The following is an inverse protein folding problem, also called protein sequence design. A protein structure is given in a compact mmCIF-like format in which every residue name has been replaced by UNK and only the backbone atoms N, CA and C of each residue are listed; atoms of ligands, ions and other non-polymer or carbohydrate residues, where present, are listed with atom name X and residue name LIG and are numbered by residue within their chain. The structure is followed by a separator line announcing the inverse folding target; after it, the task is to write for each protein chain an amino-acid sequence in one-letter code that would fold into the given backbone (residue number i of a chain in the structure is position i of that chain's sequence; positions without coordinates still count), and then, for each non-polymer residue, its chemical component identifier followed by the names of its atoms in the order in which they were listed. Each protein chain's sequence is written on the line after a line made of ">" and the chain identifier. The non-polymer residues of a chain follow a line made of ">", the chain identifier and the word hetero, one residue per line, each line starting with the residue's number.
data_IF_518503068991
#
_entry.id   IF_518503068991
#
_cell.length_a   1.000
_cell.length_b   1.000
_cell.length_c   1.000
_cell.angle_alpha   90.00
_cell.angle_beta   90.00
_cell.angle_gamma   90.00
#
_symmetry.space_group_name_H-M   'P 1'
#
loop_
_entity.id
_entity.type
_entity.pdbx_description
1 polymer ?
#
# COMPACT_ATOMS: atom_id res chain seq x y z
N UNK A 1 11.50 -56.13 -51.36
CA UNK A 1 11.75 -55.37 -49.99
C UNK A 1 13.87 -55.46 -50.00
N UNK A 2 13.88 -54.16 -50.45
CA UNK A 2 15.62 -54.03 -50.37
C UNK A 2 15.91 -52.73 -48.76
N UNK A 3 16.31 -53.20 -48.06
CA UNK A 3 16.74 -53.19 -46.89
C UNK A 3 17.96 -51.68 -47.21
N UNK A 4 16.90 -50.12 -46.31
CA UNK A 4 17.85 -48.93 -46.51
C UNK A 4 19.03 -49.62 -45.63
N UNK A 5 20.14 -48.89 -45.79
CA UNK A 5 21.92 -48.94 -45.09
C UNK A 5 21.58 -47.54 -44.93
N UNK A 6 22.55 -47.87 -43.25
CA UNK A 6 22.57 -46.97 -42.28
C UNK A 6 24.03 -46.10 -42.72
N UNK A 7 24.56 -45.78 -43.94
CA UNK A 7 25.87 -45.01 -44.21
C UNK A 7 25.84 -44.30 -44.78
N UNK A 8 25.05 -43.38 -44.93
CA UNK A 8 24.90 -42.08 -45.93
C UNK A 8 24.50 -40.70 -45.35
N UNK A 9 25.34 -40.15 -44.26
CA UNK A 9 25.20 -39.23 -43.61
C UNK A 9 25.84 -38.52 -42.76
N UNK A 10 27.44 -38.63 -43.48
CA UNK A 10 27.98 -37.34 -42.79
C UNK A 10 28.72 -36.54 -44.54
N UNK A 11 27.50 -35.64 -44.68
CA UNK A 11 27.93 -34.48 -46.02
C UNK A 11 28.39 -33.31 -44.63
N UNK A 12 29.25 -32.90 -44.89
CA UNK A 12 29.86 -31.60 -44.10
C UNK A 12 29.01 -30.31 -44.36
N UNK A 13 28.10 -29.70 -43.71
CA UNK A 13 27.83 -29.13 -43.11
C UNK A 13 28.46 -27.59 -42.72
N UNK A 14 29.64 -26.76 -42.90
CA UNK A 14 30.27 -25.80 -41.95
C UNK A 14 28.94 -24.49 -41.65
N UNK A 15 28.58 -24.84 -40.95
CA UNK A 15 27.49 -23.62 -40.52
C UNK A 15 28.20 -22.98 -39.30
N UNK A 16 28.59 -21.82 -40.62
CA UNK A 16 28.77 -20.21 -40.07
C UNK A 16 27.97 -19.95 -38.90
N UNK A 17 28.58 -19.84 -37.52
CA UNK A 17 27.74 -19.11 -36.56
C UNK A 17 27.21 -17.72 -36.37
N UNK A 18 26.22 -17.19 -36.88
CA UNK A 18 25.76 -16.20 -37.60
C UNK A 18 24.67 -15.92 -35.55
N UNK A 19 26.21 -15.16 -34.84
CA UNK A 19 25.74 -15.14 -33.41
C UNK A 19 24.45 -13.84 -33.90
N UNK A 20 23.47 -14.18 -33.34
CA UNK A 20 22.54 -13.22 -33.44
C UNK A 20 22.85 -12.56 -32.08
N UNK A 21 23.33 -10.94 -32.39
CA UNK A 21 23.06 -9.84 -31.00
C UNK A 21 22.08 -9.86 -31.37
N UNK A 22 21.04 -10.90 -30.53
CA UNK A 22 19.70 -10.27 -29.57
C UNK A 22 19.96 -8.94 -29.68
N UNK A 23 18.96 -7.64 -29.70
CA UNK A 23 19.07 -6.45 -29.65
C UNK A 23 18.89 -6.41 -27.39
N UNK A 24 19.93 -6.15 -26.93
CA UNK A 24 19.82 -5.76 -25.51
C UNK A 24 18.91 -4.62 -24.95
N UNK A 25 17.59 -4.84 -25.19
CA UNK A 25 16.48 -3.69 -24.25
C UNK A 25 17.49 -3.22 -23.36
N UNK A 26 18.44 -2.41 -23.19
CA UNK A 26 18.47 -1.73 -21.75
C UNK A 26 17.41 -1.00 -21.52
N UNK A 27 16.69 -1.57 -20.88
CA UNK A 27 15.88 -0.52 -19.73
C UNK A 27 16.59 0.60 -19.17
N UNK A 28 16.75 1.79 -20.08
CA UNK A 28 17.24 2.66 -18.97
C UNK A 28 16.74 2.69 -17.78
N UNK A 29 16.90 2.31 -16.25
CA UNK A 29 16.79 2.53 -15.23
C UNK A 29 16.01 3.94 -15.12
N UNK A 30 15.02 4.19 -15.65
CA UNK A 30 14.42 5.44 -14.82
C UNK A 30 14.73 5.87 -13.47
N UNK A 31 15.23 7.15 -12.93
CA UNK A 31 15.57 6.88 -11.38
C UNK A 31 14.38 6.55 -11.06
N UNK A 32 14.33 6.32 -9.43
CA UNK A 32 12.46 5.63 -9.08
C UNK A 32 12.38 6.80 -8.89
N UNK A 33 10.83 6.94 -9.51
CA UNK A 33 9.94 7.87 -9.33
C UNK A 33 10.02 8.65 -7.46
N UNK A 34 10.12 9.84 -7.18
CA UNK A 34 9.93 9.65 -5.80
C UNK A 34 8.24 9.91 -5.62
N UNK A 35 8.32 9.08 -4.42
CA UNK A 35 7.02 8.74 -4.56
C UNK A 35 6.14 10.05 -3.14
N UNK A 36 5.25 10.67 -3.23
CA UNK A 36 4.57 11.64 -2.13
C UNK A 36 4.10 10.89 -1.26
N UNK A 37 3.59 10.02 -0.77
CA UNK A 37 3.27 9.83 0.01
C UNK A 37 3.00 7.85 0.41
N UNK A 38 3.12 7.51 1.58
CA UNK A 38 2.74 6.03 1.97
C UNK A 38 1.32 6.09 2.78
N UNK A 39 0.18 5.73 1.83
CA UNK A 39 -0.90 5.38 2.35
C UNK A 39 -1.16 3.96 3.54
N UNK A 40 -2.21 4.42 4.38
CA UNK A 40 -2.18 3.58 5.43
C UNK A 40 -4.37 4.11 5.41
N UNK A 41 -5.21 2.78 5.02
CA UNK A 41 -6.54 2.60 4.92
C UNK A 41 -7.15 1.31 5.30
N UNK A 42 -8.04 1.43 5.67
CA UNK A 42 -9.21 -0.08 5.71
C UNK A 42 -8.91 -0.70 4.72
N UNK A 43 -9.50 -2.42 4.67
CA UNK A 43 -10.08 -3.02 3.82
C UNK A 43 -11.27 -2.99 3.49
N UNK A 44 -11.83 -2.39 4.19
CA UNK A 44 -13.50 -1.89 3.72
C UNK A 44 -13.77 -1.89 2.14
N UNK A 45 -14.32 -2.47 1.02
CA UNK A 45 -14.29 -2.37 -0.02
C UNK A 45 -15.36 -1.17 -0.61
N UNK A 46 -16.23 -0.75 0.61
CA UNK A 46 -16.80 0.07 0.06
C UNK A 46 -15.95 1.44 -0.01
N UNK A 47 -15.30 1.54 0.54
CA UNK A 47 -13.80 2.85 0.36
C UNK A 47 -13.29 2.93 -0.53
N UNK A 48 -12.53 1.86 -1.24
CA UNK A 48 -11.97 1.44 -2.44
C UNK A 48 -11.97 2.27 -3.35
N UNK A 49 -12.64 3.16 -3.73
CA UNK A 49 -13.02 3.87 -4.81
C UNK A 49 -13.05 5.11 -4.47
N UNK A 50 -12.97 5.49 -3.12
CA UNK A 50 -13.67 7.15 -2.48
C UNK A 50 -11.72 7.65 -2.23
N UNK A 51 -11.20 6.44 -1.87
CA UNK A 51 -9.77 6.44 -0.80
C UNK A 51 -9.17 6.68 -2.57
N UNK A 52 -9.03 6.24 -3.41
CA UNK A 52 -8.65 6.53 -4.78
C UNK A 52 -8.99 7.68 -5.20
N UNK A 53 -10.01 7.64 -5.14
CA UNK A 53 -10.45 9.69 -5.68
C UNK A 53 -9.79 10.59 -5.15
N UNK A 54 -10.06 10.19 -3.62
CA UNK A 54 -9.16 11.01 -2.80
C UNK A 54 -7.64 11.20 -3.06
N UNK A 55 -7.28 10.36 -3.27
CA UNK A 55 -5.74 10.75 -3.52
C UNK A 55 -5.52 11.19 -5.04
N UNK A 56 -6.07 10.81 -5.64
CA UNK A 56 -5.97 11.80 -7.05
C UNK A 56 -6.25 13.17 -6.78
N UNK A 57 -7.40 13.47 -5.85
CA UNK A 57 -7.45 14.76 -5.38
C UNK A 57 -6.20 15.81 -4.93
N UNK A 58 -5.64 14.90 -4.11
CA UNK A 58 -4.23 15.77 -3.97
C UNK A 58 -3.05 15.70 -4.67
N UNK A 59 -3.73 15.36 -5.95
CA UNK A 59 -2.73 15.53 -7.00
C UNK A 59 -1.29 14.13 -6.94
N UNK A 60 -1.56 13.17 -6.26
CA UNK A 60 -0.91 12.09 -5.71
C UNK A 60 -1.76 10.50 -6.46
N UNK A 61 -2.40 10.62 -7.62
CA UNK A 61 -2.46 9.36 -8.42
C UNK A 61 -1.50 9.19 -8.96
N UNK A 62 -1.03 7.70 -8.78
CA UNK A 62 0.08 6.86 -8.76
C UNK A 62 1.54 7.03 -8.40
N UNK A 63 1.21 7.91 -7.04
CA UNK A 63 2.51 8.81 -6.51
C UNK A 63 2.29 8.22 -5.32
N UNK A 64 2.05 6.86 -4.61
CA UNK A 64 1.91 6.79 -3.48
C UNK A 64 1.98 5.33 -3.47
N UNK A 65 2.66 4.75 -2.30
CA UNK A 65 2.62 3.02 -1.79
C UNK A 65 1.37 2.89 -1.23
N UNK A 66 0.75 1.85 -1.07
CA UNK A 66 -0.70 1.63 -0.49
C UNK A 66 -0.24 0.67 0.84
N UNK A 67 -0.71 0.45 1.82
CA UNK A 67 -0.60 -0.59 2.55
C UNK A 67 -2.78 -0.47 3.78
N UNK A 68 -3.30 -1.90 3.10
CA UNK A 68 -4.72 -1.77 3.44
C UNK A 68 -4.60 -2.72 4.38
N UNK A 69 -5.26 -2.80 5.87
CA UNK A 69 -5.39 -3.79 7.08
C UNK A 69 -7.06 -2.88 7.60
N UNK A 70 -7.71 -4.43 7.82
CA UNK A 70 -8.34 -3.85 9.00
C UNK A 70 -8.57 -3.05 9.80
N UNK A 71 -9.32 -1.71 9.87
CA UNK A 71 -9.46 -0.69 10.49
C UNK A 71 -8.35 0.72 9.86
N UNK A 72 -7.49 0.50 9.33
CA UNK A 72 -6.02 1.15 9.22
C UNK A 72 -5.26 1.78 9.78
N UNK A 73 -5.48 3.03 10.32
CA UNK A 73 -4.70 3.77 11.23
C UNK A 73 -5.02 3.21 12.92
N UNK A 74 -6.25 2.95 12.91
CA UNK A 74 -6.46 1.99 14.57
C UNK A 74 -5.77 0.99 14.59
N UNK A 75 -5.66 0.16 13.44
CA UNK A 75 -4.96 -1.33 13.99
C UNK A 75 -3.46 -0.97 14.05
N UNK A 76 -2.75 0.37 13.70
CA UNK A 76 -1.20 0.92 14.04
C UNK A 76 -1.41 1.05 15.18
N UNK A 77 -2.18 1.26 15.85
CA UNK A 77 -2.25 2.26 17.28
C UNK A 77 -2.82 1.39 18.46
N UNK A 78 -3.67 0.66 18.09
CA UNK A 78 -4.51 0.19 19.41
C UNK A 78 -4.05 -1.35 19.53
N UNK A 79 -3.43 -1.15 21.24
CA UNK A 79 -2.87 -1.89 22.22
C UNK A 79 -3.76 -3.10 22.53
N UNK A 80 -4.26 -4.08 21.65
CA UNK A 80 -4.83 -5.21 21.85
C UNK A 80 -5.55 -5.95 20.96
N UNK A 81 -5.93 -7.58 20.89
CA UNK A 81 -5.69 -8.43 19.85
C UNK A 81 -7.20 -8.11 19.20
N UNK A 82 -7.18 -8.55 17.98
CA UNK A 82 -5.75 -8.85 16.93
C UNK A 82 -4.89 -7.89 16.26
N UNK A 83 -5.03 -6.70 17.26
CA UNK A 83 -4.17 -5.52 16.08
C UNK A 83 -3.27 -5.41 16.59
N UNK A 84 -2.72 -5.75 17.78
CA UNK A 84 -1.25 -5.77 18.23
C UNK A 84 -0.03 -6.76 16.82
N UNK A 85 -0.73 -8.11 17.30
CA UNK A 85 0.00 -8.69 15.92
C UNK A 85 0.57 -8.26 14.34
N UNK A 86 -0.60 -7.52 14.35
CA UNK A 86 -0.37 -6.65 13.13
C UNK A 86 0.09 -5.46 12.74
N UNK A 87 0.37 -4.97 13.69
CA UNK A 87 1.56 -3.85 13.70
C UNK A 87 2.69 -3.81 13.68
N UNK A 88 3.78 -4.57 13.23
CA UNK A 88 4.85 -5.12 12.91
C UNK A 88 4.91 -5.04 11.39
N UNK A 89 3.50 -5.34 10.87
CA UNK A 89 3.39 -5.36 9.24
C UNK A 89 3.72 -4.05 9.06
N UNK A 90 2.88 -3.29 9.63
CA UNK A 90 2.49 -1.94 9.02
C UNK A 90 4.18 -1.23 8.92
N UNK A 91 4.15 -1.07 10.88
CA UNK A 91 5.77 -0.76 10.41
C UNK A 91 6.99 -0.81 9.58
N UNK A 92 7.18 -2.36 9.02
CA UNK A 92 8.24 -2.99 8.66
C UNK A 92 8.12 -2.39 7.02
N UNK A 93 6.53 -2.20 6.74
CA UNK A 93 6.07 -1.98 4.88
C UNK A 93 6.34 -0.81 5.16
N UNK A 94 6.36 0.08 6.27
CA UNK A 94 6.55 1.91 5.93
C UNK A 94 8.28 2.26 5.79
N UNK A 95 8.74 1.58 6.49
CA UNK A 95 10.55 1.75 6.25
C UNK A 95 11.36 1.23 5.20
N UNK A 96 10.55 0.39 4.81
CA UNK A 96 10.73 -0.38 3.20
C UNK A 96 10.40 0.57 1.74
N UNK A 97 8.98 1.27 2.75
CA UNK A 97 8.64 2.22 1.16
C UNK A 97 9.21 3.30 1.34
N UNK A 98 9.84 3.93 2.79
CA UNK A 98 10.69 5.24 2.61
C UNK A 98 12.11 4.63 2.26
N UNK A 99 12.36 3.37 1.92
CA UNK A 99 13.61 2.68 1.67
C UNK A 99 14.13 2.92 0.09
N UNK A 100 12.72 2.55 -0.90
CA UNK A 100 12.48 1.83 -1.75
C UNK A 100 12.49 3.08 -2.55
N UNK A 101 11.56 4.14 -1.81
CA UNK A 101 10.17 5.25 -2.82
C UNK A 101 10.45 6.44 -2.31
N UNK A 102 11.36 6.52 -1.43
CA UNK A 102 11.48 8.16 -0.96
C UNK A 102 10.42 8.96 -0.26
N UNK A 103 9.00 8.07 0.29
CA UNK A 103 8.09 8.92 0.39
C UNK A 103 8.46 9.91 1.14
N UNK A 104 7.10 10.77 0.64
CA UNK A 104 7.77 12.31 1.87
C UNK A 104 6.68 12.49 2.89
N UNK A 105 5.62 11.37 2.83
CA UNK A 105 4.44 11.73 4.21
C UNK A 105 3.79 10.36 4.58
N UNK A 106 2.86 10.48 5.35
CA UNK A 106 2.31 9.28 5.82
C UNK A 106 1.23 10.03 5.32
N UNK A 107 0.07 9.32 4.86
CA UNK A 107 -1.42 9.42 4.89
C UNK A 107 -2.21 8.16 5.25
N UNK A 108 -3.13 8.84 6.99
CA UNK A 108 -3.66 8.17 7.24
C UNK A 108 -5.58 8.09 7.42
N UNK A 109 -5.99 7.72 6.74
CA UNK A 109 -7.44 7.23 6.58
C UNK A 109 -8.08 6.53 7.33
N UNK A 110 -8.95 6.87 8.26
CA UNK A 110 -10.07 5.99 9.04
C UNK A 110 -11.58 6.13 8.01
N UNK A 111 -12.39 5.30 8.72
CA UNK A 111 -13.94 5.73 7.88
C UNK A 111 -14.75 5.70 8.90
N UNK A 112 -15.76 6.07 8.39
CA UNK A 112 -17.11 6.14 9.28
C UNK A 112 -17.89 4.97 9.32
N UNK A 113 -18.32 4.75 10.12
CA UNK A 113 -18.95 2.72 10.27
C UNK A 113 -17.75 1.43 10.10
N UNK A 114 -17.17 1.47 10.95
CA UNK A 114 -15.71 0.88 10.84
C UNK A 114 -16.05 -0.40 11.40
N UNK A 115 -16.02 -1.72 10.75
CA UNK A 115 -16.27 -2.85 11.27
C UNK A 115 -15.26 -3.27 12.81
N UNK A 116 -13.99 -2.85 12.39
CA UNK A 116 -12.55 -3.18 13.28
C UNK A 116 -12.27 -1.80 14.06
N UNK A 117 -12.91 -0.57 14.10
CA UNK A 117 -13.39 -0.12 15.46
C UNK A 117 -14.48 -0.32 16.14
N UNK A 118 -15.33 -1.03 15.65
CA UNK A 118 -16.08 -1.79 16.65
C UNK A 118 -15.70 -2.68 17.78
N UNK A 119 -14.32 -3.39 17.06
CA UNK A 119 -13.51 -4.54 17.27
C UNK A 119 -12.69 -4.40 18.39
N UNK A 120 -12.01 -2.58 18.48
CA UNK A 120 -11.30 -1.67 18.95
C UNK A 120 -12.08 -1.39 20.47
N UNK A 121 -13.42 -0.58 20.28
CA UNK A 121 -14.25 0.39 21.10
C UNK A 121 -15.19 -0.25 21.67
N UNK A 122 -15.90 -1.14 21.22
CA UNK A 122 -16.78 -1.85 21.38
C UNK A 122 -18.62 -0.71 20.69
N UNK A 123 -19.16 -1.68 20.77
CA UNK A 123 -20.41 -1.22 20.26
C UNK A 123 -20.80 -0.15 20.42
N UNK A 124 -20.33 0.70 21.17
CA UNK A 124 -20.62 2.20 21.19
C UNK A 124 -20.37 3.40 20.13
N UNK A 125 -19.48 2.60 19.49
CA UNK A 125 -19.43 3.27 18.38
C UNK A 125 -20.08 3.50 16.72
N UNK A 126 -21.29 2.86 17.19
CA UNK A 126 -22.06 2.59 16.06
C UNK A 126 -23.27 3.33 16.64
N UNK A 127 -23.68 3.64 17.49
CA UNK A 127 -24.85 4.44 17.90
C UNK A 127 -24.72 5.45 18.07
N UNK A 128 -23.20 5.50 18.50
CA UNK A 128 -22.82 7.49 18.91
C UNK A 128 -21.79 7.95 18.28
N UNK A 129 -22.13 9.00 16.92
CA UNK A 129 -21.43 9.78 16.15
C UNK A 129 -20.26 10.09 16.82
N UNK A 130 -20.35 11.03 18.04
CA UNK A 130 -19.52 11.52 18.66
C UNK A 130 -18.69 11.00 19.19
N UNK A 131 -18.79 9.93 19.81
CA UNK A 131 -17.77 8.59 20.22
C UNK A 131 -17.07 8.63 19.31
N UNK A 132 -17.56 8.29 18.52
CA UNK A 132 -16.86 7.60 17.16
C UNK A 132 -15.81 8.49 16.05
N UNK A 133 -16.62 9.74 16.29
CA UNK A 133 -14.87 10.86 16.08
C UNK A 133 -14.22 10.96 16.60
N UNK A 134 -15.02 11.19 18.12
CA UNK A 134 -13.65 11.21 19.52
C UNK A 134 -12.35 10.10 18.71
N UNK A 135 -13.14 8.82 19.12
CA UNK A 135 -12.11 7.13 18.79
C UNK A 135 -11.21 7.63 17.62
N UNK A 136 -11.69 7.68 16.29
CA UNK A 136 -11.28 7.85 15.29
C UNK A 136 -10.04 8.78 15.44
N UNK A 137 -10.18 10.15 15.76
CA UNK A 137 -9.46 11.14 16.03
C UNK A 137 -8.75 10.74 16.49
N UNK A 138 -8.55 10.21 17.67
CA UNK A 138 -7.54 10.08 19.01
C UNK A 138 -6.61 8.81 18.20
N UNK A 139 -6.99 8.31 17.59
CA UNK A 139 -6.70 6.87 17.06
C UNK A 139 -5.44 7.79 15.58
N UNK A 140 -5.66 8.59 14.93
CA UNK A 140 -5.14 9.03 14.23
C UNK A 140 -4.38 10.05 14.49
N UNK A 141 -4.48 10.40 15.89
CA UNK A 141 -3.78 11.81 16.36
C UNK A 141 -2.15 10.60 17.01
N UNK A 142 -2.39 9.63 17.29
CA UNK A 142 -1.79 8.23 18.20
C UNK A 142 -1.02 8.20 16.62
N UNK A 143 -1.28 8.16 15.77
CA UNK A 143 -0.91 7.30 14.94
C UNK A 143 0.51 8.50 13.93
N UNK A 144 0.09 9.59 13.79
CA UNK A 144 0.81 10.85 13.61
C UNK A 144 1.90 10.57 14.44
N UNK A 145 1.78 11.12 15.50
CA UNK A 145 2.99 10.62 17.05
C UNK A 145 4.24 9.79 16.29
N UNK A 146 3.32 8.44 16.45
CA UNK A 146 4.17 7.23 16.42
C UNK A 146 4.97 7.45 14.97
N UNK A 147 4.13 8.00 13.88
CA UNK A 147 5.08 7.92 12.59
C UNK A 147 6.32 8.80 12.70
N UNK A 148 5.94 10.12 13.21
CA UNK A 148 6.61 10.74 13.48
C UNK A 148 7.95 10.73 14.24
N UNK A 149 7.06 9.85 15.40
CA UNK A 149 8.58 9.53 16.25
C UNK A 149 9.41 8.60 15.50
N UNK A 150 8.69 7.89 14.84
CA UNK A 150 9.43 6.27 14.40
C UNK A 150 10.55 6.12 12.87
N UNK A 151 9.69 7.92 12.09
CA UNK A 151 10.34 7.76 10.90
C UNK A 151 10.59 9.62 10.86
N UNK A 152 10.30 10.41 11.40
CA UNK A 152 10.45 11.75 11.25
C UNK A 152 9.66 12.43 10.61
N UNK A 153 8.69 11.84 9.60
CA UNK A 153 7.57 12.14 8.50
C UNK A 153 6.34 12.68 9.22
N UNK A 154 6.09 13.35 8.26
CA UNK A 154 4.95 14.07 8.49
C UNK A 154 3.59 13.37 8.18
N UNK A 155 2.51 13.68 8.72
CA UNK A 155 1.03 12.52 8.57
C UNK A 155 -0.23 13.39 7.69
N UNK A 156 -1.06 13.44 7.22
CA UNK A 156 -2.09 14.07 7.10
C UNK A 156 -3.16 13.09 6.92
N UNK A 157 -4.51 13.44 7.91
CA UNK A 157 -5.08 12.58 8.69
C UNK A 157 -6.44 13.04 8.41
N UNK A 158 -7.17 12.14 7.90
CA UNK A 158 -8.67 12.33 7.47
C UNK A 158 -9.32 11.00 8.58
N UNK A 159 -10.67 10.95 8.48
CA UNK A 159 -11.99 10.36 8.61
C UNK A 159 -13.10 10.25 7.40
N UNK A 160 -12.73 9.17 6.72
CA UNK A 160 -13.77 9.23 5.30
C UNK A 160 -15.28 8.74 5.94
N UNK A 161 -16.46 9.81 5.49
CA UNK A 161 -17.44 9.72 5.49
C UNK A 161 -18.57 8.29 4.19
N UNK A 162 -19.64 8.02 4.43
CA UNK A 162 -20.06 7.21 3.85
C UNK A 162 -20.48 7.37 2.47
N UNK A 163 -19.76 8.85 2.12
CA UNK A 163 -20.24 9.45 0.95
C UNK A 163 -19.04 9.82 0.38
N UNK A 164 -17.72 9.58 0.46
CA UNK A 164 -16.81 9.72 0.31
C UNK A 164 -16.01 10.72 0.81
N UNK A 165 -16.78 11.88 1.28
CA UNK A 165 -16.14 13.54 2.09
C UNK A 165 -15.21 12.56 2.80
N UNK A 166 -14.25 13.71 3.18
CA UNK A 166 -12.99 13.27 4.09
C UNK A 166 -12.94 14.14 4.87
N UNK A 167 -12.90 14.17 5.92
CA UNK A 167 -12.58 15.28 7.07
C UNK A 167 -11.53 15.17 7.72
N UNK A 168 -10.97 16.80 7.80
CA UNK A 168 -9.37 16.50 7.69
C UNK A 168 -9.57 16.79 9.42
N UNK A 169 -8.68 15.78 9.97
CA UNK A 169 -7.98 15.41 11.27
C UNK A 169 -6.42 16.37 11.67
N UNK A 170 -6.73 17.28 12.49
CA UNK A 170 -5.69 18.12 12.77
C UNK A 170 -4.74 18.00 14.45
#
# INVERSE_FOLDING_TARGET
>A
MAALSRRSLFGMGAAVGALAMAPRFAFAQTPSPTFEAMLMNCIDPRFSTWTWSFMGSQGWANLYSQFTIAGGPVAAVVDSDPFKTWQKAWWDNLAISIQLHAVKRVVGLCHRDCGAAVLAYGDRIKTDPAFETAKLSEALRTFRTEVKKRHGLDSALGIMGLNGAVEIVT
#
